data_IF_116735262263
#
_entry.id   IF_116735262263
#
_cell.length_a   1.000
_cell.length_b   1.000
_cell.length_c   1.000
_cell.angle_alpha   90.00
_cell.angle_beta   90.00
_cell.angle_gamma   90.00
#
_symmetry.space_group_name_H-M   'P 1'
#
loop_
_entity.id
_entity.type
_entity.pdbx_description
1 polymer ?
#
# COMPACT_ATOMS: atom_id res chain seq x y z
N UNK A 1 -54.08 78.05 1.33
CA UNK A 1 -53.74 78.02 2.77
C UNK A 1 -54.19 76.57 3.09
N UNK A 2 -53.70 76.24 4.23
CA UNK A 2 -53.69 74.75 4.98
C UNK A 2 -55.04 74.39 5.31
N UNK A 3 -55.41 73.18 5.55
CA UNK A 3 -55.91 72.54 7.15
C UNK A 3 -55.84 70.95 7.37
N UNK A 4 -55.38 70.40 7.85
CA UNK A 4 -55.28 69.05 7.89
C UNK A 4 -56.06 68.67 9.61
N UNK A 5 -56.95 68.14 9.82
CA UNK A 5 -57.74 67.72 11.06
C UNK A 5 -57.32 66.07 11.21
N UNK A 6 -56.64 65.83 12.56
CA UNK A 6 -56.85 64.65 13.36
C UNK A 6 -57.56 63.62 13.70
N UNK A 7 -57.14 62.32 14.35
CA UNK A 7 -57.65 61.20 14.37
C UNK A 7 -57.34 60.32 15.65
N UNK A 8 -57.97 59.88 16.78
CA UNK A 8 -57.20 59.84 17.89
C UNK A 8 -57.07 58.23 17.98
N UNK A 9 -56.41 57.60 18.65
CA UNK A 9 -55.70 55.86 18.77
C UNK A 9 -55.65 55.21 20.05
N UNK A 10 -56.18 54.25 20.38
CA UNK A 10 -56.07 53.55 21.52
C UNK A 10 -55.02 53.25 22.30
N UNK A 11 -54.23 53.63 23.41
CA UNK A 11 -53.02 53.34 23.57
C UNK A 11 -52.55 52.37 24.42
N UNK A 12 -53.58 51.60 24.98
CA UNK A 12 -53.45 50.09 26.07
C UNK A 12 -53.09 49.08 25.26
N UNK A 13 -53.86 48.83 24.02
CA UNK A 13 -53.33 47.54 23.53
C UNK A 13 -51.91 48.19 22.52
N UNK A 14 -51.68 48.95 22.19
CA UNK A 14 -50.30 49.36 21.69
C UNK A 14 -49.20 49.60 22.58
N UNK A 15 -49.44 49.56 23.98
CA UNK A 15 -48.06 49.85 24.47
C UNK A 15 -47.93 48.23 24.84
N UNK A 16 -48.64 47.24 25.08
CA UNK A 16 -48.44 45.70 25.29
C UNK A 16 -47.85 45.64 23.58
N UNK A 17 -48.47 45.47 22.48
CA UNK A 17 -47.57 44.89 21.52
C UNK A 17 -46.02 45.77 21.17
N UNK A 18 -46.18 46.96 21.79
CA UNK A 18 -44.89 47.61 21.74
C UNK A 18 -43.79 46.66 22.80
N UNK A 19 -44.35 46.68 23.95
CA UNK A 19 -43.22 46.31 24.89
C UNK A 19 -42.90 44.69 24.46
N UNK A 20 -43.79 43.61 23.68
CA UNK A 20 -43.54 42.69 23.39
C UNK A 20 -42.60 42.46 22.11
N UNK A 21 -42.82 43.63 21.01
CA UNK A 21 -41.75 44.12 20.24
C UNK A 21 -40.60 44.39 20.35
N UNK A 22 -40.07 44.92 21.93
CA UNK A 22 -39.07 45.71 22.12
C UNK A 22 -38.42 44.34 22.79
N UNK A 23 -38.89 43.66 23.60
CA UNK A 23 -37.99 42.30 23.97
C UNK A 23 -37.27 41.14 22.62
N UNK A 24 -38.61 41.36 21.91
CA UNK A 24 -37.98 40.70 20.38
C UNK A 24 -36.99 41.11 19.87
N UNK A 25 -36.79 42.86 19.45
CA UNK A 25 -35.99 43.73 18.93
C UNK A 25 -34.21 43.29 19.55
N UNK A 26 -34.53 43.30 21.23
CA UNK A 26 -32.90 42.93 21.77
C UNK A 26 -32.65 41.25 21.27
N UNK A 27 -33.67 40.25 21.59
CA UNK A 27 -32.89 39.21 21.03
C UNK A 27 -32.40 39.40 19.33
N UNK A 28 -32.94 40.05 18.64
CA UNK A 28 -33.12 39.67 17.21
C UNK A 28 -31.70 41.00 17.21
N UNK A 29 -31.40 41.61 18.12
CA UNK A 29 -30.02 42.99 17.78
C UNK A 29 -28.55 41.71 18.62
N UNK A 30 -29.34 41.04 19.61
CA UNK A 30 -27.81 40.44 20.06
C UNK A 30 -27.77 39.18 19.18
N UNK A 31 -28.52 38.64 18.24
CA UNK A 31 -28.11 37.48 17.09
C UNK A 31 -27.65 38.10 16.02
N UNK A 32 -28.16 39.46 15.50
CA UNK A 32 -27.39 40.21 14.20
C UNK A 32 -25.98 40.71 14.68
N UNK A 33 -25.93 40.93 15.94
CA UNK A 33 -24.13 41.41 16.82
C UNK A 33 -23.77 39.93 16.70
N UNK A 34 -24.11 38.93 16.82
CA UNK A 34 -23.37 38.01 16.81
C UNK A 34 -22.61 37.33 15.34
N UNK A 35 -24.05 37.24 14.73
CA UNK A 35 -23.39 36.92 13.28
C UNK A 35 -22.82 37.93 12.51
N UNK A 36 -23.13 39.02 13.02
CA UNK A 36 -21.82 40.26 12.48
C UNK A 36 -20.33 40.07 13.15
N UNK A 37 -19.88 39.75 14.38
CA UNK A 37 -18.68 39.27 15.18
C UNK A 37 -18.35 37.91 14.26
N UNK A 38 -19.15 37.05 13.88
CA UNK A 38 -18.96 35.64 13.48
C UNK A 38 -18.64 36.32 12.01
N UNK A 39 -19.02 37.06 11.01
CA UNK A 39 -18.68 37.42 9.64
C UNK A 39 -16.91 37.92 9.73
N UNK A 40 -17.03 38.96 10.90
CA UNK A 40 -15.81 39.34 11.07
C UNK A 40 -15.05 38.50 11.44
N UNK A 41 -14.88 37.61 12.24
CA UNK A 41 -14.31 36.45 12.51
C UNK A 41 -13.86 35.73 11.56
N UNK A 42 -14.69 35.52 10.32
CA UNK A 42 -14.22 34.61 9.43
C UNK A 42 -13.69 35.77 8.16
N UNK A 43 -13.93 36.72 7.68
CA UNK A 43 -13.00 37.85 7.02
C UNK A 43 -11.80 37.53 7.84
N UNK A 44 -11.66 38.24 8.77
CA UNK A 44 -10.38 38.02 9.27
C UNK A 44 -9.29 36.45 9.54
N UNK A 45 -10.26 35.56 9.56
CA UNK A 45 -9.99 34.33 9.46
C UNK A 45 -9.57 33.96 7.71
N UNK A 46 -10.44 34.03 6.82
CA UNK A 46 -9.61 34.16 5.36
C UNK A 46 -8.87 35.14 5.21
N UNK A 47 -8.69 36.59 5.57
CA UNK A 47 -7.77 37.19 5.02
C UNK A 47 -6.39 36.71 5.44
N UNK A 48 -6.58 36.04 7.25
CA UNK A 48 -4.90 35.41 7.74
C UNK A 48 -4.56 34.13 6.80
N UNK A 49 -5.55 33.08 6.13
CA UNK A 49 -5.30 32.50 6.16
C UNK A 49 -5.03 32.47 3.99
N UNK A 50 -5.10 33.83 4.09
CA UNK A 50 -5.01 34.07 1.98
C UNK A 50 -3.79 34.42 2.21
N UNK A 51 -3.24 34.53 3.77
CA UNK A 51 -1.99 35.41 3.88
C UNK A 51 -0.33 34.37 3.68
N UNK A 52 -1.34 33.36 4.15
CA UNK A 52 -0.67 31.55 4.22
C UNK A 52 -0.63 30.75 3.87
N UNK A 53 -1.13 31.02 2.74
CA UNK A 53 -0.81 29.78 1.43
C UNK A 53 -1.49 28.25 1.64
N UNK A 54 -2.01 27.71 1.56
CA UNK A 54 -2.49 26.28 0.31
C UNK A 54 -4.00 26.09 0.68
N UNK A 55 -4.80 25.81 -1.02
CA UNK A 55 -5.50 24.85 -1.23
C UNK A 55 -6.22 23.82 -0.03
N UNK A 56 -7.52 24.21 -0.43
CA UNK A 56 -8.18 23.69 1.06
C UNK A 56 -9.32 22.36 -0.04
N UNK A 57 -8.68 21.55 -0.02
CA UNK A 57 -9.38 19.80 -0.38
C UNK A 57 -9.36 19.04 0.49
N UNK A 58 -7.96 18.70 1.48
CA UNK A 58 -7.56 17.45 2.42
C UNK A 58 -8.36 17.59 3.20
N UNK A 59 -8.29 18.73 4.18
CA UNK A 59 -9.48 18.41 5.32
C UNK A 59 -10.81 17.72 5.06
N UNK A 60 -11.60 18.23 4.01
CA UNK A 60 -12.93 18.02 4.02
C UNK A 60 -13.17 16.41 3.57
N UNK A 61 -12.48 15.74 2.70
CA UNK A 61 -12.03 14.01 2.54
C UNK A 61 -12.25 13.01 3.48
N UNK A 62 -11.36 13.56 4.37
CA UNK A 62 -11.35 12.76 6.13
C UNK A 62 -12.35 12.87 6.84
N UNK A 63 -12.90 14.27 6.56
CA UNK A 63 -14.31 14.53 7.31
C UNK A 63 -15.29 14.01 6.94
N UNK A 64 -15.69 14.33 5.57
CA UNK A 64 -16.08 13.54 4.76
C UNK A 64 -16.48 11.78 5.21
N UNK A 65 -15.57 10.92 5.41
CA UNK A 65 -15.80 9.52 5.46
C UNK A 65 -15.59 8.87 6.70
N UNK A 66 -15.34 10.08 8.15
CA UNK A 66 -15.82 9.63 9.66
C UNK A 66 -17.67 9.91 9.80
N UNK A 67 -18.12 10.84 8.64
CA UNK A 67 -19.35 10.87 8.78
C UNK A 67 -20.08 9.19 8.29
N UNK A 68 -21.14 9.00 9.19
CA UNK A 68 -22.00 8.05 8.92
C UNK A 68 -22.95 8.25 7.67
N UNK A 69 -22.96 7.19 6.54
CA UNK A 69 -24.04 7.52 5.46
C UNK A 69 -25.69 7.97 6.04
N UNK A 70 -25.92 7.97 7.19
CA UNK A 70 -27.18 7.81 7.26
C UNK A 70 -27.27 9.67 8.69
N UNK A 71 -26.29 10.45 8.35
CA UNK A 71 -25.94 11.71 8.71
C UNK A 71 -26.34 12.64 7.35
N UNK A 72 -25.68 11.82 6.41
CA UNK A 72 -26.66 12.49 4.97
C UNK A 72 -27.71 12.18 4.94
N UNK A 73 -27.82 11.24 4.44
CA UNK A 73 -29.81 11.15 4.64
C UNK A 73 -30.47 11.59 5.55
N UNK A 74 -30.14 11.77 7.01
CA UNK A 74 -31.05 13.01 7.73
C UNK A 74 -30.63 14.33 7.24
N UNK A 75 -29.82 14.74 7.08
CA UNK A 75 -29.93 15.94 6.38
C UNK A 75 -30.03 16.17 5.15
N UNK A 76 -30.55 15.33 4.46
CA UNK A 76 -31.40 15.47 3.10
C UNK A 76 -32.33 15.77 3.67
N UNK A 77 -32.46 14.57 4.51
CA UNK A 77 -34.30 14.24 4.51
C UNK A 77 -34.93 15.77 5.46
N UNK A 78 -33.83 16.29 6.24
CA UNK A 78 -34.58 17.66 6.87
C UNK A 78 -35.06 18.71 5.95
N UNK A 79 -34.93 18.59 4.71
CA UNK A 79 -35.37 19.53 3.23
C UNK A 79 -35.80 18.68 2.38
N UNK A 80 -36.55 17.49 2.39
CA UNK A 80 -37.43 16.90 1.48
C UNK A 80 -37.97 16.24 1.93
N UNK A 81 -39.26 16.79 1.68
CA UNK A 81 -40.92 16.54 2.51
C UNK A 81 -41.39 15.26 2.24
N UNK A 82 -40.98 14.53 1.26
CA UNK A 82 -41.43 12.79 1.03
C UNK A 82 -40.47 12.07 1.22
N UNK A 83 -38.79 12.03 1.92
CA UNK A 83 -38.53 10.96 2.28
C UNK A 83 -38.91 10.52 3.84
N UNK A 84 -39.55 9.72 3.83
CA UNK A 84 -40.29 8.78 4.92
C UNK A 84 -38.56 8.28 5.54
N UNK A 85 -38.64 9.55 6.56
CA UNK A 85 -36.99 8.34 7.54
C UNK A 85 -38.19 7.94 8.61
N UNK A 86 -37.74 6.27 8.13
CA UNK A 86 -38.09 5.49 9.53
C UNK A 86 -38.03 5.55 10.59
N UNK A 87 -39.21 5.24 11.30
CA UNK A 87 -39.06 5.72 12.62
C UNK A 87 -38.23 4.97 13.63
N UNK A 88 -36.85 5.15 13.22
CA UNK A 88 -35.52 5.09 13.89
C UNK A 88 -34.52 5.30 14.39
N UNK A 89 -34.23 6.18 15.51
CA UNK A 89 -33.33 7.22 16.01
C UNK A 89 -32.55 8.09 15.03
N UNK A 90 -32.83 9.18 14.91
CA UNK A 90 -31.99 10.52 14.35
C UNK A 90 -30.31 10.36 14.73
N UNK A 91 -29.24 10.17 13.30
CA UNK A 91 -27.93 10.61 14.37
C UNK A 91 -27.79 11.69 14.44
N UNK A 92 -28.58 12.62 14.75
CA UNK A 92 -27.70 13.98 14.97
C UNK A 92 -27.85 13.72 16.95
N UNK A 93 -26.97 13.28 17.26
CA UNK A 93 -26.81 13.70 18.69
C UNK A 93 -25.58 14.99 18.92
N UNK A 94 -26.10 15.99 19.72
CA UNK A 94 -25.12 16.80 20.00
C UNK A 94 -23.81 16.52 20.75
N UNK A 95 -23.86 15.38 21.25
CA UNK A 95 -22.09 15.30 21.39
C UNK A 95 -21.67 15.14 20.35
N UNK A 96 -22.35 13.89 19.06
CA UNK A 96 -21.30 14.15 17.69
C UNK A 96 -21.17 15.24 16.81
N UNK A 97 -22.15 15.84 16.80
CA UNK A 97 -21.84 17.13 16.05
C UNK A 97 -20.96 18.10 16.62
N UNK A 98 -21.20 18.54 18.37
CA UNK A 98 -19.89 19.32 19.00
C UNK A 98 -18.44 18.71 18.72
N UNK A 99 -18.02 17.07 18.62
CA UNK A 99 -16.78 16.67 18.09
C UNK A 99 -16.61 16.98 16.54
N UNK A 100 -17.67 16.59 15.80
CA UNK A 100 -17.09 17.17 14.35
C UNK A 100 -17.43 18.79 14.31
N UNK A 101 -17.80 19.44 15.03
CA UNK A 101 -17.86 21.13 14.72
C UNK A 101 -16.24 21.16 15.44
N UNK A 102 -15.74 19.98 16.45
CA UNK A 102 -14.55 20.99 17.09
C UNK A 102 -13.90 20.55 16.43
N UNK A 103 -13.47 18.84 16.14
CA UNK A 103 -12.64 18.57 14.47
C UNK A 103 -12.78 19.65 13.40
N UNK A 104 -13.99 20.19 12.82
CA UNK A 104 -13.63 20.75 11.41
C UNK A 104 -12.89 22.41 12.31
N UNK A 105 -12.96 22.54 13.49
CA UNK A 105 -12.15 23.63 13.67
C UNK A 105 -10.75 23.54 14.24
N UNK A 106 -10.64 22.62 14.77
CA UNK A 106 -8.74 22.57 15.86
C UNK A 106 -8.46 21.67 14.79
N UNK A 107 -8.71 20.83 13.82
CA UNK A 107 -8.35 19.35 13.11
C UNK A 107 -7.88 18.50 14.27
N UNK A 108 -8.56 18.64 15.35
CA UNK A 108 -8.19 17.67 16.73
C UNK A 108 -9.52 16.52 16.78
N UNK A 109 -9.23 15.28 16.61
CA UNK A 109 -10.16 14.66 17.14
C UNK A 109 -10.03 14.20 18.28
N UNK A 110 -11.02 14.88 19.21
CA UNK A 110 -11.25 14.05 20.55
C UNK A 110 -11.43 13.08 21.21
N UNK A 111 -12.04 12.23 20.09
CA UNK A 111 -11.96 10.46 20.34
C UNK A 111 -10.66 9.77 20.35
N UNK A 112 -9.73 10.38 19.15
CA UNK A 112 -8.44 10.05 18.76
C UNK A 112 -6.70 10.80 19.80
N UNK A 113 -6.63 9.81 20.74
CA UNK A 113 -5.67 10.49 21.75
C UNK A 113 -4.92 11.00 20.92
N UNK A 114 -4.44 10.53 19.44
CA UNK A 114 -2.67 10.40 18.73
C UNK A 114 -3.37 12.19 18.13
N UNK A 115 -4.42 12.23 17.93
CA UNK A 115 -4.96 13.99 17.05
C UNK A 115 -4.25 14.86 17.83
N UNK A 116 -4.24 14.62 18.93
CA UNK A 116 -4.17 15.76 20.80
C UNK A 116 -2.59 15.92 20.13
N UNK A 117 -1.36 14.93 20.26
CA UNK A 117 -0.02 14.62 19.95
C UNK A 117 0.61 15.09 18.73
N UNK A 118 -0.19 14.65 17.71
CA UNK A 118 0.17 15.34 15.97
C UNK A 118 0.21 16.82 15.68
N UNK A 119 -0.49 17.64 16.88
CA UNK A 119 -0.74 18.98 16.72
C UNK A 119 0.69 19.89 17.15
N UNK A 120 1.45 19.22 17.83
CA UNK A 120 2.14 19.52 19.11
C UNK A 120 3.54 19.66 18.73
N UNK A 121 3.67 18.42 18.06
CA UNK A 121 5.18 18.00 18.05
C UNK A 121 5.86 18.17 16.87
N UNK A 122 6.68 19.25 16.26
CA UNK A 122 7.32 19.27 15.26
C UNK A 122 7.76 17.90 14.37
N UNK A 123 7.03 17.53 12.97
CA UNK A 123 7.39 16.72 12.79
C UNK A 123 6.38 15.45 12.70
N UNK A 124 4.82 15.43 13.45
CA UNK A 124 4.31 14.65 13.90
C UNK A 124 2.94 14.92 12.74
N UNK A 125 2.99 15.62 11.25
CA UNK A 125 1.94 15.04 10.98
C UNK A 125 1.21 13.97 10.66
N UNK A 126 -0.16 13.85 10.96
CA UNK A 126 -0.99 12.52 11.01
C UNK A 126 -1.06 11.62 9.82
N UNK A 127 -0.89 11.98 8.94
CA UNK A 127 -1.01 11.65 7.50
C UNK A 127 0.70 11.28 6.66
N UNK A 128 1.56 10.79 7.56
CA UNK A 128 2.67 10.79 6.94
C UNK A 128 3.66 9.41 7.16
N UNK A 129 4.13 8.38 6.28
CA UNK A 129 4.49 7.89 6.44
C UNK A 129 5.24 7.23 7.63
N UNK A 130 4.75 6.04 8.52
CA UNK A 130 6.08 6.08 9.68
C UNK A 130 6.84 5.15 9.65
N UNK A 131 8.13 5.39 9.92
CA UNK A 131 9.13 4.31 10.29
C UNK A 131 8.95 3.57 10.94
N UNK A 132 8.92 2.26 10.77
CA UNK A 132 8.75 1.09 11.82
C UNK A 132 10.22 0.24 12.12
N UNK A 133 10.67 -0.02 10.90
CA UNK A 133 12.51 -0.26 11.55
C UNK A 133 13.46 0.52 10.75
N UNK A 134 14.69 1.01 11.46
CA UNK A 134 15.41 1.97 10.55
C UNK A 134 16.27 0.92 9.77
N UNK A 135 16.51 1.24 8.28
CA UNK A 135 18.24 0.31 7.21
C UNK A 135 18.94 1.78 7.17
N UNK A 136 19.94 1.32 7.33
CA UNK A 136 21.59 2.42 7.01
C UNK A 136 21.70 2.87 5.87
N UNK A 137 20.63 1.94 4.63
CA UNK A 137 20.01 2.90 3.07
C UNK A 137 19.64 4.34 3.28
N UNK A 138 19.52 4.76 4.41
CA UNK A 138 18.13 6.38 4.80
C UNK A 138 18.37 6.78 5.60
N UNK A 139 19.60 7.35 5.87
CA UNK A 139 20.02 8.04 6.97
C UNK A 139 19.05 9.21 6.90
N UNK A 140 18.59 10.19 6.18
CA UNK A 140 17.85 11.47 6.20
C UNK A 140 16.42 10.91 6.27
N UNK A 141 15.81 9.63 6.81
CA UNK A 141 14.79 9.41 7.13
C UNK A 141 13.82 9.66 5.96
N UNK A 142 13.85 9.40 4.61
CA UNK A 142 12.91 10.10 3.79
C UNK A 142 12.30 8.64 3.21
N UNK A 143 10.82 9.34 2.99
CA UNK A 143 9.86 7.88 2.60
C UNK A 143 9.93 7.54 1.44
N UNK A 144 9.34 6.53 1.17
CA UNK A 144 9.13 5.96 -0.32
C UNK A 144 8.26 7.13 -1.22
N UNK A 145 8.47 6.95 -2.65
CA UNK A 145 7.39 7.95 -3.39
C UNK A 145 7.31 6.95 -4.35
N UNK A 146 6.15 7.16 -4.56
CA UNK A 146 5.12 6.62 -5.32
C UNK A 146 4.20 7.42 -6.34
N UNK A 147 4.68 7.36 -7.56
CA UNK A 147 4.07 8.06 -8.99
C UNK A 147 3.69 6.76 -9.72
N UNK A 148 2.64 7.61 -10.01
CA UNK A 148 1.74 6.49 -11.95
C UNK A 148 2.99 6.28 -12.72
N UNK A 149 3.33 5.55 -13.29
CA UNK A 149 4.13 5.44 -14.45
C UNK A 149 4.01 6.45 -15.96
N UNK A 150 4.45 7.37 -16.48
CA UNK A 150 4.39 7.72 -17.75
C UNK A 150 4.30 6.72 -18.73
N UNK A 151 3.12 6.66 -19.53
CA UNK A 151 3.07 5.78 -20.56
C UNK A 151 3.02 6.25 -22.07
N UNK A 152 3.71 6.58 -22.60
CA UNK A 152 3.93 6.66 -24.18
C UNK A 152 3.20 6.32 -25.15
N UNK A 153 2.35 6.37 -25.88
CA UNK A 153 1.56 5.41 -26.78
C UNK A 153 2.55 5.54 -27.64
N UNK A 154 3.46 5.83 -28.11
CA UNK A 154 4.08 5.15 -28.93
C UNK A 154 5.48 3.79 -28.71
N UNK A 155 5.45 4.40 -27.40
CA UNK A 155 6.27 3.02 -26.16
C UNK A 155 5.16 1.43 -26.33
N UNK A 156 4.09 2.17 -26.24
CA UNK A 156 2.81 0.69 -26.22
C UNK A 156 2.92 -0.18 -27.38
N UNK A 157 2.77 0.67 -28.84
CA UNK A 157 2.79 -0.11 -29.82
C UNK A 157 4.58 -0.88 -30.51
N UNK A 158 5.28 -0.31 -29.89
CA UNK A 158 6.68 -1.21 -29.90
C UNK A 158 7.09 -2.16 -28.98
N UNK A 159 6.60 -1.75 -27.47
CA UNK A 159 6.71 -2.74 -27.01
C UNK A 159 5.75 -4.02 -26.85
N UNK A 160 4.67 -3.81 -27.55
CA UNK A 160 3.72 -5.02 -27.53
C UNK A 160 4.31 -5.93 -28.40
N UNK A 161 4.82 -5.50 -29.66
CA UNK A 161 6.11 -6.33 -30.62
C UNK A 161 6.59 -7.05 -30.20
N UNK A 162 7.54 -6.22 -29.19
CA UNK A 162 8.60 -7.21 -28.54
C UNK A 162 7.75 -8.27 -27.63
N UNK A 163 7.09 -7.94 -26.86
CA UNK A 163 6.33 -8.72 -25.96
C UNK A 163 5.71 -9.89 -26.74
N UNK A 164 4.68 -9.91 -27.79
CA UNK A 164 4.36 -10.51 -28.42
C UNK A 164 5.54 -11.95 -28.86
N UNK A 165 6.72 -11.08 -29.62
CA UNK A 165 7.66 -11.90 -29.96
C UNK A 165 8.48 -13.08 -29.05
N UNK A 166 8.47 -12.70 -27.87
CA UNK A 166 8.95 -13.33 -26.79
C UNK A 166 8.10 -14.00 -25.92
N UNK A 167 6.78 -14.16 -25.87
CA UNK A 167 5.88 -14.88 -25.37
C UNK A 167 5.55 -16.23 -26.78
N UNK A 168 5.72 -15.72 -27.70
CA UNK A 168 6.08 -16.95 -28.59
C UNK A 168 7.29 -17.95 -28.85
N UNK A 169 7.97 -17.67 -28.43
CA UNK A 169 9.37 -18.64 -27.77
C UNK A 169 9.06 -19.65 -26.39
N UNK A 170 9.07 -20.68 -27.48
CA UNK A 170 8.72 -21.98 -26.29
C UNK A 170 9.52 -22.45 -25.39
N UNK A 171 8.67 -21.85 -23.62
CA UNK A 171 9.51 -22.46 -22.85
C UNK A 171 9.12 -24.02 -22.84
N UNK A 172 10.62 -24.38 -22.83
CA UNK A 172 10.79 -26.17 -22.62
C UNK A 172 10.48 -26.03 -21.52
N UNK A 173 9.20 -27.09 -20.43
CA UNK A 173 9.03 -27.52 -19.71
C UNK A 173 7.57 -28.22 -19.72
N UNK A 174 7.56 -29.01 -20.71
CA UNK A 174 6.58 -30.10 -21.54
C UNK A 174 6.82 -31.62 -19.82
N UNK A 175 6.07 -31.93 -19.01
CA UNK A 175 6.24 -33.08 -18.67
C UNK A 175 5.61 -34.32 -19.33
N UNK A 176 6.10 -34.77 -19.99
CA UNK A 176 6.33 -36.47 -20.53
C UNK A 176 6.12 -37.36 -19.72
N UNK A 177 4.97 -38.34 -19.21
CA UNK A 177 4.63 -39.50 -19.15
C UNK A 177 5.36 -40.83 -19.81
N UNK A 178 5.52 -41.83 -18.99
CA UNK A 178 6.44 -43.07 -19.63
C UNK A 178 6.15 -43.70 -20.80
N UNK A 179 6.96 -44.79 -21.13
CA UNK A 179 6.93 -45.65 -22.01
C UNK A 179 8.15 -46.32 -22.75
N UNK A 180 8.76 -47.32 -22.20
CA UNK A 180 10.04 -48.08 -22.55
C UNK A 180 10.53 -48.26 -23.78
N UNK A 181 11.91 -48.63 -23.50
CA UNK A 181 13.23 -48.60 -24.61
C UNK A 181 12.56 -49.95 -25.73
N UNK A 182 13.86 -50.70 -26.42
CA UNK A 182 15.45 -50.20 -25.81
C UNK A 182 16.40 -50.06 -26.95
N UNK A 183 17.90 -50.01 -27.31
CA UNK A 183 18.86 -50.76 -27.56
C UNK A 183 19.45 -49.49 -28.36
N UNK A 184 20.58 -49.66 -28.06
CA UNK A 184 21.86 -49.32 -28.25
C UNK A 184 23.26 -50.13 -29.22
N UNK A 185 23.98 -50.10 -30.10
CA UNK A 185 25.50 -49.20 -30.28
C UNK A 185 25.93 -48.18 -31.28
N UNK A 186 26.97 -47.43 -31.20
CA UNK A 186 28.15 -47.20 -30.46
C UNK A 186 28.68 -46.27 -31.62
N UNK A 187 30.21 -45.99 -30.86
CA UNK A 187 30.87 -45.09 -31.81
C UNK A 187 30.73 -43.43 -31.33
N UNK A 188 31.78 -42.30 -30.76
CA UNK A 188 32.77 -42.52 -29.56
C UNK A 188 33.61 -41.05 -29.28
N UNK A 189 34.00 -41.07 -28.22
CA UNK A 189 34.93 -39.83 -27.98
C UNK A 189 35.02 -38.27 -28.14
N UNK A 190 34.95 -37.56 -27.18
CA UNK A 190 35.35 -37.24 -25.67
C UNK A 190 35.04 -36.89 -24.61
N UNK A 191 35.56 -36.64 -23.25
CA UNK A 191 34.72 -36.15 -22.54
C UNK A 191 35.05 -34.78 -21.91
N UNK A 192 33.74 -34.30 -21.02
CA UNK A 192 34.25 -32.92 -20.28
C UNK A 192 32.66 -33.47 -19.06
N UNK A 193 32.94 -33.31 -17.86
CA UNK A 193 32.44 -34.07 -17.34
C UNK A 193 31.83 -32.70 -16.35
N UNK A 194 29.69 -32.95 -16.69
CA UNK A 194 29.21 -32.92 -15.50
C UNK A 194 28.40 -31.30 -15.40
N UNK A 195 27.40 -31.01 -16.56
CA UNK A 195 26.32 -30.35 -16.59
C UNK A 195 24.70 -31.18 -17.05
N UNK A 196 24.41 -31.41 -16.13
CA UNK A 196 22.83 -32.70 -15.91
C UNK A 196 22.27 -32.23 -14.86
N UNK A 197 21.54 -30.66 -15.12
CA UNK A 197 21.27 -30.88 -13.69
C UNK A 197 19.41 -30.44 -13.88
N UNK A 198 19.02 -31.28 -13.92
CA UNK A 198 16.89 -31.61 -13.97
C UNK A 198 16.90 -30.56 -12.68
N UNK A 199 15.24 -30.22 -12.87
CA UNK A 199 14.78 -29.03 -12.10
C UNK A 199 14.55 -29.61 -10.51
N UNK A 200 15.46 -28.75 -9.67
CA UNK A 200 15.60 -29.19 -8.27
C UNK A 200 16.94 -29.10 -7.76
N UNK A 201 17.26 -27.61 -7.84
CA UNK A 201 18.49 -27.09 -7.46
C UNK A 201 18.45 -27.54 -6.17
N UNK A 202 18.92 -28.03 -5.36
CA UNK A 202 19.65 -28.39 -3.90
C UNK A 202 20.04 -27.01 -3.39
N UNK A 203 19.45 -26.37 -2.26
CA UNK A 203 20.03 -25.64 -1.56
C UNK A 203 21.61 -25.97 -0.91
N UNK A 204 22.41 -25.05 -0.64
CA UNK A 204 23.83 -25.24 -0.24
C UNK A 204 23.59 -26.58 0.88
N UNK A 205 22.60 -26.76 1.52
CA UNK A 205 22.24 -27.45 2.54
C UNK A 205 21.17 -28.90 2.14
N UNK A 206 21.32 -29.09 1.50
CA UNK A 206 20.25 -29.85 0.02
C UNK A 206 18.58 -29.73 0.57
N UNK A 207 18.51 -28.73 1.41
CA UNK A 207 17.21 -28.63 1.51
C UNK A 207 16.07 -27.90 0.39
N UNK A 208 15.03 -28.85 0.30
CA UNK A 208 13.81 -28.10 -0.80
C UNK A 208 12.38 -28.13 -0.60
N UNK A 209 11.73 -27.64 -0.79
CA UNK A 209 10.30 -27.55 -0.63
C UNK A 209 9.72 -29.03 -1.45
N UNK A 210 10.32 -29.75 -2.40
CA UNK A 210 9.92 -30.92 -3.35
C UNK A 210 9.08 -30.43 -4.24
N UNK A 211 9.59 -28.96 -4.55
CA UNK A 211 8.38 -29.00 -5.67
C UNK A 211 6.78 -28.24 -5.53
N UNK A 212 6.90 -28.04 -3.95
CA UNK A 212 5.69 -27.45 -3.54
C UNK A 212 5.95 -26.01 -3.77
N UNK A 213 4.93 -25.14 -4.42
CA UNK A 213 5.08 -23.76 -4.30
C UNK A 213 4.53 -22.90 -3.10
N UNK A 214 5.73 -22.46 -2.56
CA UNK A 214 5.10 -21.77 -0.96
C UNK A 214 5.88 -20.34 -1.30
N UNK A 215 6.01 -19.27 -1.93
CA UNK A 215 6.31 -18.18 -2.57
C UNK A 215 5.48 -17.77 -3.54
N UNK A 216 4.73 -16.71 -4.10
CA UNK A 216 3.99 -16.35 -4.72
C UNK A 216 5.24 -14.78 -4.70
N UNK A 217 5.35 -14.41 -6.04
CA UNK A 217 5.43 -13.48 -6.38
C UNK A 217 4.90 -12.77 -7.43
N UNK A 218 4.51 -11.37 -7.01
CA UNK A 218 3.42 -11.01 -8.24
C UNK A 218 3.89 -9.48 -8.18
N UNK A 219 2.80 -8.41 -8.92
CA UNK A 219 3.14 -7.27 -9.56
C UNK A 219 1.98 -6.23 -9.47
N UNK A 220 1.22 -5.12 -8.14
CA UNK A 220 0.44 -4.30 -8.13
C UNK A 220 0.73 -3.01 -9.07
N UNK A 221 1.63 -3.38 -9.73
CA UNK A 221 1.94 -2.08 -10.80
C UNK A 221 2.84 -2.77 -11.32
N UNK A 222 2.52 -3.66 -12.60
CA UNK A 222 3.17 -4.80 -13.45
C UNK A 222 3.89 -3.88 -14.24
N UNK A 223 3.37 -2.72 -14.49
CA UNK A 223 4.74 -1.64 -15.55
C UNK A 223 5.57 -1.02 -15.62
N UNK A 224 5.83 -1.04 -14.27
CA UNK A 224 7.13 0.14 -13.27
C UNK A 224 8.04 -0.62 -13.92
N UNK A 225 8.69 0.54 -14.82
CA UNK A 225 9.90 0.22 -15.39
C UNK A 225 11.18 1.49 -14.95
N UNK A 226 12.27 0.73 -15.60
CA UNK A 226 13.40 1.45 -15.01
C UNK A 226 14.41 1.98 -16.43
N UNK A 227 14.58 3.14 -16.45
CA UNK A 227 15.50 3.83 -17.44
C UNK A 227 16.06 3.49 -18.09
N UNK A 228 16.98 2.84 -17.41
CA UNK A 228 18.57 2.44 -18.04
C UNK A 228 17.64 1.04 -18.90
N UNK A 229 16.91 0.44 -18.89
CA UNK A 229 16.40 -0.17 -19.59
C UNK A 229 15.89 -0.32 -20.70
N UNK A 230 15.43 1.14 -20.74
CA UNK A 230 14.55 1.72 -21.92
C UNK A 230 15.25 2.41 -23.53
N UNK A 231 15.09 2.40 -24.23
CA UNK A 231 15.15 3.36 -25.59
C UNK A 231 15.35 4.87 -25.01
N UNK A 232 14.00 4.59 -24.49
CA UNK A 232 13.18 6.48 -24.46
C UNK A 232 13.23 6.42 -22.75
N UNK A 233 13.90 7.25 -21.93
CA UNK A 233 14.13 7.48 -20.30
C UNK A 233 12.92 8.88 -20.28
N UNK A 234 12.08 8.73 -19.45
CA UNK A 234 11.06 9.70 -18.78
C UNK A 234 11.78 9.76 -17.28
N UNK A 235 10.47 10.98 -16.76
CA UNK A 235 10.50 10.93 -15.24
C UNK A 235 9.93 10.03 -14.12
N UNK A 236 8.93 9.21 -14.90
CA UNK A 236 8.80 7.94 -14.25
C UNK A 236 8.08 7.01 -15.15
N UNK A 237 9.13 6.41 -15.61
CA UNK A 237 9.20 5.33 -17.01
C UNK A 237 7.94 3.58 -16.30
N UNK A 238 7.47 3.56 -17.52
CA UNK A 238 6.52 2.47 -17.81
C UNK A 238 6.77 1.95 -18.79
N UNK A 239 6.45 0.46 -19.01
CA UNK A 239 6.53 -0.50 -20.36
C UNK A 239 5.92 -1.52 -19.86
N UNK A 240 5.37 -2.01 -21.25
CA UNK A 240 4.07 -3.48 -20.97
C UNK A 240 5.37 -4.63 -21.49
N UNK A 241 6.84 -4.67 -21.44
CA UNK A 241 7.84 -5.18 -21.61
C UNK A 241 7.93 -6.11 -20.46
N UNK A 242 7.80 -7.24 -20.36
CA UNK A 242 8.64 -7.32 -18.66
C UNK A 242 10.12 -8.22 -18.92
N UNK A 243 10.86 -7.54 -19.76
CA UNK A 243 12.41 -7.80 -19.70
C UNK A 243 12.85 -6.26 -19.16
N UNK A 244 11.80 -5.63 -19.26
CA UNK A 244 12.45 -3.79 -18.61
C UNK A 244 11.86 -3.39 -18.05
N UNK A 245 10.77 -4.09 -16.94
CA UNK A 245 9.96 -3.72 -16.45
C UNK A 245 9.67 -4.27 -14.28
N UNK A 246 9.33 -3.98 -13.15
CA UNK A 246 9.42 -5.11 -12.09
C UNK A 246 9.04 -6.22 -12.44
N UNK A 247 8.91 -6.97 -13.41
CA UNK A 247 8.70 -8.57 -13.90
C UNK A 247 10.57 -9.11 -13.76
N UNK A 248 11.07 -8.82 -14.19
CA UNK A 248 12.35 -8.72 -14.93
C UNK A 248 13.18 -9.06 -13.11
N UNK A 249 12.39 -8.14 -12.75
CA UNK A 249 13.38 -8.29 -10.68
C UNK A 249 12.65 -9.23 -10.02
N UNK A 250 11.14 -9.22 -10.47
CA UNK A 250 10.64 -10.54 -9.73
C UNK A 250 11.32 -11.60 -10.70
N UNK A 251 11.69 -12.14 -11.23
CA UNK A 251 12.78 -13.06 -12.31
C UNK A 251 13.78 -13.84 -11.64
N UNK A 252 14.52 -12.59 -11.37
CA UNK A 252 15.51 -12.21 -10.75
C UNK A 252 15.47 -12.91 -9.36
N UNK A 253 14.52 -12.62 -8.24
CA UNK A 253 14.12 -12.96 -7.34
C UNK A 253 13.90 -14.33 -7.21
N UNK A 254 12.81 -14.39 -8.00
CA UNK A 254 12.16 -16.35 -8.68
C UNK A 254 13.30 -16.96 -8.52
N UNK A 255 14.24 -16.72 -9.65
CA UNK A 255 15.15 -18.06 -9.75
C UNK A 255 16.33 -18.25 -9.01
N UNK A 256 16.13 -17.34 -7.99
CA UNK A 256 17.55 -17.33 -7.13
C UNK A 256 16.92 -17.97 -5.90
N UNK A 257 15.20 -17.65 -5.58
CA UNK A 257 15.10 -18.76 -4.65
C UNK A 257 14.65 -19.87 -4.73
N UNK A 258 14.55 -20.37 -6.23
CA UNK A 258 14.31 -21.77 -6.79
C UNK A 258 15.38 -22.51 -6.16
N UNK A 259 16.66 -21.34 -6.65
CA UNK A 259 17.97 -22.27 -6.40
C UNK A 259 18.31 -22.10 -5.01
N UNK A 260 17.70 -21.67 -4.18
CA UNK A 260 17.58 -21.53 -2.84
C UNK A 260 16.72 -23.10 -2.32
N UNK A 261 16.01 -23.88 -3.25
CA UNK A 261 15.35 -25.12 -2.90
C UNK A 261 13.62 -24.69 -2.87
N UNK A 262 13.61 -22.91 -2.73
CA UNK A 262 12.24 -22.65 -2.48
C UNK A 262 11.16 -22.23 -3.56
N UNK A 263 10.05 -23.55 -3.52
CA UNK A 263 9.25 -23.47 -4.74
C UNK A 263 8.32 -22.57 -4.68
N UNK A 264 8.63 -21.40 -5.94
CA UNK A 264 7.97 -20.07 -6.02
C UNK A 264 7.02 -20.05 -6.97
N UNK A 265 6.25 -19.48 -7.33
CA UNK A 265 5.09 -19.03 -8.22
C UNK A 265 5.83 -17.27 -8.66
N UNK A 266 6.01 -17.40 -10.46
CA UNK A 266 6.45 -15.61 -10.50
C UNK A 266 5.10 -15.34 -11.31
N UNK A 267 3.81 -14.49 -10.82
CA UNK A 267 2.75 -14.24 -11.32
C UNK A 267 3.60 -13.28 -12.22
N UNK A 268 3.25 -13.05 -13.63
CA UNK A 268 3.84 -12.11 -14.72
C UNK A 268 2.59 -11.38 -15.34
N UNK A 269 1.04 -11.50 -15.09
CA UNK A 269 0.26 -10.94 -15.75
C UNK A 269 -0.04 -9.38 -16.28
N UNK A 270 0.10 -9.19 -17.16
CA UNK A 270 -0.51 -7.98 -17.27
C UNK A 270 -1.78 -7.47 -17.21
N UNK A 271 -2.53 -7.11 -15.98
CA UNK A 271 -3.68 -6.78 -16.00
C UNK A 271 -4.33 -5.40 -16.37
N UNK A 272 -2.89 -4.32 -16.73
CA UNK A 272 -3.24 -2.92 -17.05
C UNK A 272 -3.27 -3.15 -18.49
N UNK A 273 -2.92 -4.09 -18.90
CA UNK A 273 -3.29 -3.90 -20.64
C UNK A 273 -4.50 -4.76 -21.49
N UNK A 274 -4.64 -5.77 -20.05
CA UNK A 274 -5.72 -7.02 -20.56
C UNK A 274 -7.19 -6.66 -20.19
N UNK A 275 -7.05 -5.83 -18.61
CA UNK A 275 -8.68 -5.39 -18.21
C UNK A 275 -8.99 -4.21 -19.36
N UNK A 276 -9.94 -4.66 -20.03
CA UNK A 276 -10.99 -3.93 -20.02
C UNK A 276 -11.18 -2.35 -19.58
N UNK A 277 -11.16 -1.15 -19.73
CA UNK A 277 -11.73 0.11 -18.94
C UNK A 277 -10.58 0.21 -17.72
N UNK A 278 -9.40 -0.79 -17.60
CA UNK A 278 -8.36 -0.52 -16.41
C UNK A 278 -8.46 1.04 -15.65
N UNK A 279 -8.28 1.10 -14.34
CA UNK A 279 -8.66 1.79 -13.62
C UNK A 279 -7.12 1.54 -12.77
N UNK A 280 -6.57 2.41 -12.96
CA UNK A 280 -4.91 2.42 -11.81
C UNK A 280 -5.68 2.51 -9.89
N UNK A 281 -6.59 3.10 -9.76
CA UNK A 281 -7.11 3.27 -8.27
C UNK A 281 -7.51 1.58 -7.89
N UNK A 282 -7.79 1.02 -8.94
CA UNK A 282 -8.21 -0.58 -8.22
C UNK A 282 -6.71 -1.74 -8.62
N UNK A 283 -5.63 -0.81 -8.94
CA UNK A 283 -4.95 -2.07 -9.27
C UNK A 283 -4.41 -3.33 -8.32
N UNK A 284 -4.42 -2.91 -7.04
CA UNK A 284 -4.86 -3.50 -5.28
C UNK A 284 -5.62 -4.62 -5.80
N UNK A 285 -6.92 -4.27 -6.33
CA UNK A 285 -8.05 -5.05 -6.23
C UNK A 285 -8.24 -6.19 -7.34
N UNK A 286 -7.40 -5.66 -8.69
CA UNK A 286 -7.24 -6.75 -9.64
C UNK A 286 -5.84 -7.46 -9.46
N UNK A 287 -5.03 -7.12 -8.84
CA UNK A 287 -3.68 -8.55 -8.46
C UNK A 287 -4.40 -8.90 -7.36
N UNK A 288 -5.04 -8.27 -6.10
CA UNK A 288 -5.45 -9.65 -5.20
C UNK A 288 -6.52 -10.72 -5.99
N UNK A 289 -7.37 -10.55 -6.69
CA UNK A 289 -7.69 -11.31 -7.44
C UNK A 289 -6.93 -12.52 -7.84
N UNK A 290 -5.88 -12.02 -8.79
CA UNK A 290 -4.59 -13.08 -9.19
C UNK A 290 -4.42 -13.45 -7.58
N UNK A 291 -3.60 -13.10 -6.88
CA UNK A 291 -3.07 -13.83 -6.15
C UNK A 291 -4.14 -14.73 -5.05
N UNK A 292 -5.70 -14.20 -5.52
CA UNK A 292 -6.28 -15.58 -4.95
C UNK A 292 -6.23 -16.58 -4.99
N UNK A 293 -6.33 -16.27 -6.80
CA UNK A 293 -6.90 -17.51 -7.65
C UNK A 293 -5.21 -18.49 -7.90
N UNK A 294 -4.32 -17.43 -7.75
CA UNK A 294 -2.77 -18.41 -7.40
C UNK A 294 -2.67 -19.35 -6.41
N UNK A 295 -3.09 -18.71 -5.61
CA UNK A 295 -3.42 -19.20 -3.72
C UNK A 295 -4.06 -20.52 -3.81
N UNK A 296 -5.50 -20.20 -4.62
CA UNK A 296 -6.46 -21.31 -4.84
C UNK A 296 -5.95 -22.85 -5.58
N UNK A 297 -5.26 -22.13 -6.38
CA UNK A 297 -4.33 -23.48 -7.35
C UNK A 297 -3.05 -24.18 -6.65
N UNK A 298 -2.93 -23.89 -5.70
CA UNK A 298 -1.58 -23.83 -5.01
C UNK A 298 -1.38 -23.55 -3.33
N UNK A 299 -2.18 -24.62 -2.91
CA UNK A 299 -2.69 -24.39 -1.30
C UNK A 299 -0.93 -24.52 -0.57
N UNK A 300 -0.04 -24.47 -1.25
CA UNK A 300 1.31 -24.36 -0.67
C UNK A 300 1.81 -23.08 -0.32
N UNK A 301 1.06 -22.39 -0.92
CA UNK A 301 1.43 -20.65 -1.05
C UNK A 301 0.96 -19.99 0.01
N UNK A 302 1.64 -19.17 0.56
CA UNK A 302 1.89 -19.09 2.37
C UNK A 302 3.00 -17.85 2.20
N UNK A 303 3.35 -17.19 1.48
CA UNK A 303 4.23 -16.12 1.35
C UNK A 303 3.97 -15.56 0.20
N UNK A 304 3.66 -14.01 0.10
CA UNK A 304 3.27 -12.86 -0.77
C UNK A 304 4.22 -12.37 -0.88
N UNK A 305 4.95 -11.68 -2.19
CA UNK A 305 5.77 -10.63 -2.10
C UNK A 305 5.30 -10.02 -3.47
N UNK A 306 4.73 -8.44 -3.23
CA UNK A 306 3.95 -7.82 -4.06
C UNK A 306 5.87 -7.14 -4.32
N UNK A 307 6.24 -6.97 -5.65
CA UNK A 307 7.14 -6.11 -6.16
C UNK A 307 7.50 -4.81 -7.08
N UNK A 308 7.33 -4.19 -6.45
CA UNK A 308 7.34 -2.21 -6.92
C UNK A 308 8.57 -2.01 -7.09
N UNK A 309 8.62 -0.60 -7.61
CA UNK A 309 10.53 0.38 -8.02
C UNK A 309 9.69 1.38 -7.29
N UNK A 310 10.80 2.38 -6.52
CA UNK A 310 10.43 3.28 -6.28
C UNK A 310 10.81 4.88 -6.83
N UNK A 311 9.79 5.64 -6.63
CA UNK A 311 10.18 6.51 -7.85
C UNK A 311 11.19 7.71 -7.64
N UNK A 312 12.43 7.52 -6.78
CA UNK A 312 13.07 8.44 -6.53
C UNK A 312 14.18 7.87 -7.35
N UNK A 313 15.40 9.10 -7.85
CA UNK A 313 16.34 8.95 -8.40
C UNK A 313 17.65 8.43 -8.18
N UNK A 314 18.42 8.12 -9.12
CA UNK A 314 19.71 6.96 -8.94
C UNK A 314 20.66 7.21 -7.41
N UNK A 315 20.69 8.19 -6.98
CA UNK A 315 21.58 9.03 -6.13
C UNK A 315 20.90 8.75 -4.41
N UNK A 316 19.46 8.10 -4.45
CA UNK A 316 18.69 8.72 -3.10
C UNK A 316 18.58 6.52 -3.46
N UNK A 317 18.48 5.64 -4.42
CA UNK A 317 18.20 4.57 -4.45
C UNK A 317 19.68 3.41 -5.07
N UNK A 318 20.76 3.97 -5.10
CA UNK A 318 21.58 2.96 -4.51
C UNK A 318 22.74 3.25 -3.79
N UNK A 319 23.23 1.79 -2.87
CA UNK A 319 24.28 1.69 -2.44
C UNK A 319 25.42 1.32 -2.85
N UNK A 320 26.34 0.91 -2.08
CA UNK A 320 27.63 0.64 -2.20
C UNK A 320 28.39 -0.30 -1.30
N UNK A 321 28.56 -1.93 -1.25
CA UNK A 321 28.65 -2.26 -0.59
C UNK A 321 30.15 -3.05 -1.33
N UNK A 322 31.42 -3.42 -0.24
CA UNK A 322 32.33 -3.77 -0.64
C UNK A 322 32.64 -3.87 -2.16
N UNK A 323 32.70 -2.44 -2.88
CA UNK A 323 32.83 -1.93 -3.90
C UNK A 323 31.81 -2.06 -5.05
N UNK A 324 30.84 -3.17 -5.07
CA UNK A 324 29.77 -3.22 -5.67
C UNK A 324 28.73 -2.75 -5.79
N UNK A 325 27.76 -2.53 -6.52
CA UNK A 325 26.59 -1.57 -6.32
C UNK A 325 25.18 -2.54 -6.34
N UNK A 326 24.58 -1.54 -5.55
CA UNK A 326 23.05 -2.23 -5.00
C UNK A 326 22.33 -1.32 -5.49
N UNK A 327 21.33 -1.87 -5.91
CA UNK A 327 19.94 -1.06 -5.54
C UNK A 327 19.04 -1.11 -4.41
N UNK A 328 19.08 -0.10 -3.41
CA UNK A 328 18.37 0.33 -2.34
C UNK A 328 16.96 -0.69 -2.19
N UNK A 329 16.21 -0.91 -1.29
CA UNK A 329 14.95 -1.46 -0.69
C UNK A 329 14.29 -0.85 0.27
N UNK A 330 12.64 -0.70 0.06
CA UNK A 330 11.69 -0.55 1.29
C UNK A 330 11.41 -1.44 1.06
N UNK A 331 10.75 -1.60 2.81
CA UNK A 331 9.61 -2.64 3.21
C UNK A 331 8.48 -2.01 3.57
N UNK A 332 7.34 -2.14 2.54
CA UNK A 332 6.13 -1.37 3.11
C UNK A 332 5.29 -2.08 3.26
N UNK A 333 4.51 -1.67 4.88
CA UNK A 333 3.24 -2.12 5.79
C UNK A 333 1.98 -1.29 5.71
N UNK A 334 1.01 -2.17 5.18
CA UNK A 334 -0.53 -2.01 5.18
C UNK A 334 -1.07 -1.65 6.51
N UNK A 335 -0.65 -0.34 7.07
CA UNK A 335 -1.84 -0.01 8.19
C UNK A 335 -3.32 -0.19 8.01
N UNK A 336 -3.81 -0.21 7.15
CA UNK A 336 -5.25 -0.66 7.29
C UNK A 336 -5.47 -2.34 7.21
N UNK A 337 -4.28 -3.21 6.97
CA UNK A 337 -4.30 -4.64 7.76
C UNK A 337 -4.36 -4.59 8.83
N UNK A 338 -5.84 -5.27 9.76
CA UNK A 338 -5.63 -5.54 10.76
C UNK A 338 -4.83 -6.20 11.74
N UNK A 339 -4.08 -7.03 11.12
CA UNK A 339 -2.71 -8.13 10.97
C UNK A 339 -1.69 -7.18 11.23
N UNK A 340 -1.70 -6.23 10.62
CA UNK A 340 -0.07 -5.73 10.07
C UNK A 340 0.83 -6.12 10.47
N UNK A 341 0.87 -6.35 11.98
CA UNK A 341 1.92 -6.54 12.89
C UNK A 341 2.53 -7.57 12.71
N UNK A 342 1.93 -8.85 12.17
CA UNK A 342 2.21 -9.93 11.71
C UNK A 342 3.51 -9.97 10.52
N UNK A 343 2.84 -9.06 9.63
CA UNK A 343 3.71 -8.68 8.04
C UNK A 343 4.63 -7.70 8.33
N UNK A 344 4.61 -6.72 9.69
CA UNK A 344 6.02 -5.71 9.86
C UNK A 344 6.94 -7.02 10.72
N UNK A 345 6.23 -8.18 11.34
CA UNK A 345 7.46 -8.74 12.15
C UNK A 345 8.30 -9.85 11.12
N UNK A 346 7.19 -10.66 10.01
CA UNK A 346 8.40 -10.95 8.88
C UNK A 346 8.92 -9.92 7.96
N UNK A 347 8.63 -8.74 7.47
CA UNK A 347 9.47 -7.82 6.89
C UNK A 347 10.81 -7.65 7.71
N UNK A 348 10.55 -7.20 9.07
CA UNK A 348 11.94 -6.95 9.99
C UNK A 348 12.70 -7.69 10.48
N UNK A 349 12.15 -9.26 10.17
CA UNK A 349 13.16 -9.91 10.45
C UNK A 349 14.43 -10.01 8.86
N UNK A 350 13.39 -9.97 7.82
CA UNK A 350 14.10 -9.85 6.59
C UNK A 350 14.94 -8.22 6.73
N UNK A 351 14.86 -7.43 6.89
CA UNK A 351 15.71 -6.06 7.27
C UNK A 351 16.65 -6.36 8.08
N UNK A 352 16.49 -6.32 9.42
CA UNK A 352 17.42 -6.47 10.32
C UNK A 352 18.82 -7.36 9.46
N UNK A 353 18.33 -8.71 8.69
CA UNK A 353 19.67 -9.75 8.07
C UNK A 353 19.84 -9.25 7.35
N UNK A 354 19.52 -8.24 6.31
CA UNK A 354 19.80 -7.70 4.77
C UNK A 354 20.58 -6.70 5.61
N UNK A 355 20.26 -5.92 6.54
CA UNK A 355 20.84 -4.87 7.22
C UNK A 355 22.80 -5.65 7.62
N UNK A 356 22.44 -6.75 8.20
CA UNK A 356 23.84 -7.14 8.76
C UNK A 356 24.67 -7.38 7.79
N UNK A 357 23.89 -8.24 6.46
CA UNK A 357 24.80 -8.38 5.45
C UNK A 357 25.48 -7.65 4.10
N UNK A 358 24.53 -6.76 4.20
CA UNK A 358 24.47 -5.90 3.10
C UNK A 358 24.47 -4.17 3.59
N UNK A 359 24.83 -3.98 4.88
CA UNK A 359 24.83 -2.65 5.14
C UNK A 359 24.58 -1.01 4.21
N UNK A 360 23.77 -0.66 4.32
CA UNK A 360 22.81 0.38 3.19
C UNK A 360 22.63 0.25 2.46
N UNK A 361 21.75 -1.02 1.87
CA UNK A 361 21.00 -1.55 1.32
C UNK A 361 19.67 -1.63 1.51
N UNK A 362 19.29 -1.75 3.03
CA UNK A 362 17.73 -1.51 3.65
C UNK A 362 17.36 -0.07 3.45
N UNK A 363 16.43 0.58 3.40
CA UNK A 363 15.82 2.18 3.74
C UNK A 363 14.78 1.58 4.71
N UNK A 364 14.87 0.44 5.15
CA UNK A 364 14.30 0.46 6.49
C UNK A 364 12.68 -0.24 6.21
N UNK A 365 11.78 -0.46 7.01
CA UNK A 365 10.46 -0.53 7.13
C UNK A 365 9.53 0.31 6.92
N UNK A 366 8.62 0.62 6.43
CA UNK A 366 7.79 1.46 6.26
C UNK A 366 6.14 1.10 6.61
N UNK A 367 5.63 2.07 7.15
CA UNK A 367 3.94 2.03 7.85
C UNK A 367 3.18 2.97 6.64
N UNK A 368 2.35 2.59 5.77
CA UNK A 368 1.19 3.82 5.22
C UNK A 368 -0.33 3.25 5.05
N UNK A 369 -0.74 4.63 5.99
CA UNK A 369 -2.32 4.59 5.81
C UNK A 369 -2.97 4.30 4.74
N UNK A 370 -4.33 4.21 4.61
CA UNK A 370 -5.04 4.48 3.48
C UNK A 370 -5.26 5.75 3.34
N UNK A 371 -4.61 6.92 3.72
CA UNK A 371 -5.36 8.03 3.47
C UNK A 371 -3.47 8.75 2.34
N UNK A 372 -2.63 7.38 2.08
CA UNK A 372 -1.31 7.64 1.73
C UNK A 372 -1.34 6.75 0.76
N UNK A 373 -2.25 6.26 0.01
CA UNK A 373 -1.93 5.04 -0.97
C UNK A 373 -3.24 3.89 -0.78
N UNK A 374 -3.10 2.94 -0.87
CA UNK A 374 -4.38 1.86 -0.78
C UNK A 374 -4.32 1.47 0.46
N UNK A 375 -2.96 1.68 1.95
CA UNK A 375 -2.94 1.09 2.61
C UNK A 375 -3.68 -0.06 3.39
N UNK A 376 -3.47 -1.16 2.28
CA UNK A 376 -3.61 -2.54 2.96
C UNK A 376 -2.64 -2.82 2.08
N UNK A 377 -2.23 -3.11 0.69
CA UNK A 377 -1.29 -3.72 0.02
C UNK A 377 -1.95 -5.37 -0.22
N UNK A 378 -2.93 -5.83 -0.04
CA UNK A 378 -2.99 -7.18 -0.30
C UNK A 378 -2.36 -8.07 0.85
N UNK A 379 -2.03 -7.36 2.32
CA UNK A 379 -1.10 -7.59 3.27
C UNK A 379 -2.02 -8.94 4.16
N UNK A 380 -3.62 -8.85 4.31
CA UNK A 380 -4.55 -9.56 4.77
C UNK A 380 -4.22 -10.70 4.08
N UNK A 381 -4.21 -11.35 2.94
CA UNK A 381 -4.15 -12.66 2.62
C UNK A 381 -2.95 -13.66 3.20
N UNK A 382 -1.98 -13.11 3.83
CA UNK A 382 -1.56 -13.78 4.68
C UNK A 382 -0.51 -13.32 5.73
N UNK A 383 -0.39 -13.66 6.83
CA UNK A 383 0.78 -12.82 7.66
C UNK A 383 2.30 -12.74 7.20
N UNK A 384 2.49 -14.00 6.14
CA UNK A 384 3.90 -13.68 5.23
C UNK A 384 3.66 -12.62 4.11
N UNK A 385 2.70 -11.56 3.88
CA UNK A 385 2.42 -11.08 2.56
C UNK A 385 3.49 -9.65 2.81
N UNK A 386 4.08 -9.41 2.02
CA UNK A 386 5.09 -7.77 2.44
C UNK A 386 4.81 -7.39 0.57
N UNK A 387 5.40 -5.74 1.06
CA UNK A 387 5.41 -5.25 -0.36
C UNK A 387 6.83 -4.41 -0.48
N UNK A 388 7.74 -5.02 -1.36
CA UNK A 388 8.97 -4.77 -1.33
C UNK A 388 9.44 -3.63 -2.46
N UNK A 389 9.33 -2.32 -2.54
CA UNK A 389 10.04 -1.65 -3.16
C UNK A 389 11.63 -1.91 -3.43
N UNK A 390 11.85 -2.18 -4.87
CA UNK A 390 13.40 -2.54 -5.37
C UNK A 390 14.28 -1.48 -6.33
N UNK A 391 14.98 -0.87 -5.74
CA UNK A 391 15.63 0.36 -6.61
C UNK A 391 14.57 1.38 -6.72
N UNK A 392 15.24 2.22 -7.86
CA UNK A 392 14.37 3.48 -8.51
C UNK A 392 14.30 3.76 -9.87
N UNK A 393 13.94 4.84 -10.12
CA UNK A 393 14.16 5.30 -11.63
C UNK A 393 15.05 4.68 -12.28
N UNK A 394 16.30 4.98 -11.64
CA UNK A 394 17.77 5.30 -12.67
C UNK A 394 18.56 3.53 -12.38
N UNK A 395 18.33 2.75 -11.70
CA UNK A 395 19.25 1.46 -11.30
C UNK A 395 19.15 0.50 -12.72
N UNK A 396 20.46 0.18 -12.38
CA UNK A 396 20.80 -0.50 -13.72
C UNK A 396 20.18 -2.09 -13.52
N UNK A 397 20.34 -2.88 -14.89
CA UNK A 397 19.78 -4.14 -14.62
C UNK A 397 20.84 -4.97 -13.61
N UNK A 398 21.85 -4.68 -13.47
CA UNK A 398 23.02 -5.41 -12.95
C UNK A 398 22.73 -5.35 -11.41
N UNK A 399 22.53 -4.12 -10.72
CA UNK A 399 22.28 -3.61 -9.32
C UNK A 399 21.00 -4.36 -9.33
N UNK A 400 19.95 -4.04 -10.07
CA UNK A 400 18.80 -4.90 -9.84
C UNK A 400 18.87 -6.28 -9.29
N UNK A 401 19.27 -6.66 -10.20
CA UNK A 401 20.10 -8.23 -10.29
C UNK A 401 20.03 -8.70 -8.97
N UNK A 402 21.28 -8.22 -8.57
CA UNK A 402 22.61 -8.02 -7.37
C UNK A 402 21.88 -8.27 -6.04
N UNK A 403 20.53 -7.02 -6.36
CA UNK A 403 19.65 -6.58 -5.15
C UNK A 403 18.78 -8.08 -5.24
N UNK A 404 18.42 -8.20 -5.91
CA UNK A 404 17.35 -9.76 -5.98
C UNK A 404 17.68 -10.86 -5.32
N UNK A 405 19.23 -11.15 -5.66
CA UNK A 405 20.35 -11.78 -5.35
C UNK A 405 20.01 -12.07 -3.94
N UNK A 406 20.66 -10.70 -2.95
CA UNK A 406 21.19 -10.98 -2.35
C UNK A 406 19.46 -10.94 -1.50
N UNK A 407 18.63 -10.20 -1.42
CA UNK A 407 16.83 -10.48 -1.29
C UNK A 407 16.62 -12.24 -0.84
N UNK A 408 16.76 -12.69 -2.16
CA UNK A 408 16.77 -14.59 -2.21
C UNK A 408 17.15 -14.98 -1.32
N UNK A 409 18.51 -14.53 -1.08
CA UNK A 409 19.34 -15.25 0.28
C UNK A 409 19.24 -15.36 1.20
N UNK A 410 18.59 -13.84 1.95
CA UNK A 410 18.19 -13.39 3.04
C UNK A 410 16.66 -14.34 3.07
N UNK A 411 15.53 -14.13 2.46
CA UNK A 411 14.14 -14.41 2.33
C UNK A 411 14.11 -15.79 2.58
N UNK A 412 15.03 -16.70 1.62
CA UNK A 412 15.75 -18.38 1.75
C UNK A 412 15.75 -18.49 3.55
N UNK A 413 17.27 -17.57 4.02
CA UNK A 413 17.07 -17.50 5.39
C UNK A 413 15.98 -17.81 6.43
N UNK A 414 15.77 -16.65 6.01
CA UNK A 414 14.05 -16.47 7.07
C UNK A 414 12.89 -17.88 7.00
N UNK A 415 12.84 -17.87 5.16
CA UNK A 415 11.75 -19.56 5.37
C UNK A 415 11.78 -20.37 6.07
N UNK A 416 13.75 -20.77 6.12
CA UNK A 416 13.99 -22.33 6.46
C UNK A 416 14.21 -22.12 8.26
N UNK A 417 14.45 -20.98 8.84
CA UNK A 417 14.50 -20.73 9.87
C UNK A 417 12.99 -20.96 10.44
N UNK A 418 12.00 -20.39 10.20
CA UNK A 418 10.61 -20.20 10.63
C UNK A 418 10.27 -22.21 10.17
N UNK A 419 10.75 -22.67 9.28
CA UNK A 419 10.54 -24.03 8.91
C UNK A 419 10.73 -25.02 10.07
N UNK A 420 12.00 -24.51 10.63
CA UNK A 420 12.59 -25.50 11.33
C UNK A 420 12.05 -24.93 12.47
N UNK A 421 11.52 -24.11 13.36
CA UNK A 421 10.98 -23.29 14.45
C UNK A 421 9.59 -24.46 14.46
N UNK A 422 8.92 -24.13 13.25
CA UNK A 422 7.37 -25.12 13.37
C UNK A 422 7.74 -26.09 13.52
N UNK A 423 8.55 -27.21 13.00
CA UNK A 423 8.81 -28.43 13.15
C UNK A 423 9.24 -28.98 14.73
N UNK A 424 10.38 -27.82 15.28
CA UNK A 424 10.15 -27.91 17.01
C UNK A 424 9.04 -27.77 17.53
N UNK A 425 8.44 -26.78 17.43
CA UNK A 425 7.18 -26.61 18.11
C UNK A 425 6.29 -27.66 18.47
N UNK A 426 5.68 -28.42 16.99
CA UNK A 426 5.18 -29.43 16.70
C UNK A 426 5.53 -30.48 17.49
N UNK A 427 7.00 -30.85 17.39
CA UNK A 427 7.40 -31.86 18.07
C UNK A 427 7.31 -31.75 19.95
N UNK A 428 7.70 -30.64 20.65
CA UNK A 428 7.21 -30.44 21.79
C UNK A 428 5.93 -30.52 22.24
N UNK A 429 5.15 -29.94 21.26
CA UNK A 429 3.56 -30.13 21.80
C UNK A 429 2.96 -31.71 21.92
N UNK A 430 3.62 -32.43 20.85
CA UNK A 430 3.53 -33.93 20.56
C UNK A 430 4.00 -34.85 22.11
N UNK A 431 5.59 -34.14 22.14
CA UNK A 431 5.78 -34.91 23.27
C UNK A 431 5.35 -34.47 25.00
N UNK A 432 4.16 -33.18 25.10
CA UNK A 432 4.01 -32.47 26.14
C UNK A 432 2.29 -33.36 26.10
N UNK A 433 2.11 -33.70 25.20
CA UNK A 433 0.65 -34.93 25.13
C UNK A 433 0.92 -35.93 25.67
N UNK A 434 1.70 -36.74 24.89
CA UNK A 434 2.38 -37.79 25.40
C UNK A 434 2.58 -38.36 26.77
N UNK A 435 3.14 -37.10 27.47
CA UNK A 435 3.60 -36.95 29.22
C UNK A 435 2.56 -37.32 29.54
N UNK A 436 1.57 -36.34 29.33
CA UNK A 436 0.05 -35.92 30.21
C UNK A 436 -1.16 -37.24 29.98
N UNK A 437 -0.82 -38.36 29.55
CA UNK A 437 -1.32 -39.42 28.97
C UNK A 437 -0.56 -40.13 29.83
N UNK A 438 0.59 -40.49 29.83
CA UNK A 438 1.40 -41.29 30.60
C UNK A 438 1.65 -41.28 32.35
N UNK A 439 0.66 -39.96 32.52
CA UNK A 439 1.04 -39.65 33.94
C UNK A 439 -0.74 -39.78 34.52
N UNK A 440 -1.65 -40.46 33.52
CA UNK A 440 -3.28 -40.40 33.92
C UNK A 440 -3.71 -41.74 34.06
#
# INVERSE_FOLDING_TARGET
MNHRKFRIWNIARLKRKFMEGLSMGRTLIILMLGSFIFFILLGLGGMAEQRLNSSPVSSMKGLAASLSSRFFIDMIGMEMPHMTASKESSSFSSEKMSSFVFELLTSVNPRDPKSLIAGELPGMKANQPVQLSHGSGNEDGEAPADYRPDLSAEQLEQDSSEAEEEASAPDQGEIGNEGKGPDVPDQSLERDPGSKNKPGSTSKDGKTTNGKKTVLIYHSHPQEAYNPLLTHPSDNPGTVAPTKNVMLVGSFLSKKLEANGIGTLHDKSDYQSTVEGYNYNFSYKYSRQMAMEAMSQNDGISYLIDIHRDSQRYNKTTATVNGEKYAKVYFIIGHANENWRKNEAFASKINAKLEKSYPGVSRGVWGKSADQGNGEYNQSLSPNSILIEIGGIDNTKEELQRTAEALADIIAEVYWQEQEAEKASVKNNVDSSKKKTASS
#
